data_IF_387430657012
#
_entry.id   IF_387430657012
#
_cell.length_a   1.000
_cell.length_b   1.000
_cell.length_c   1.000
_cell.angle_alpha   90.00
_cell.angle_beta   90.00
_cell.angle_gamma   90.00
#
_symmetry.space_group_name_H-M   'P 1'
#
loop_
_entity.id
_entity.type
_entity.pdbx_description
1 polymer ?
#
# COMPACT_ATOMS: atom_id res chain seq x y z
N UNK A 1 10.97 -0.15 27.77
CA UNK A 1 11.28 -1.83 27.77
C UNK A 1 10.01 -2.12 27.02
N UNK A 2 10.16 -1.91 25.92
CA UNK A 2 8.72 -3.01 25.09
C UNK A 2 9.46 -3.37 23.98
N UNK A 3 8.65 -4.93 24.51
CA UNK A 3 9.03 -6.32 23.74
C UNK A 3 7.21 -6.57 23.06
N UNK A 4 6.55 -5.79 22.20
CA UNK A 4 5.21 -6.90 21.56
C UNK A 4 6.05 -6.83 20.28
N UNK A 5 5.91 -8.42 20.26
CA UNK A 5 6.97 -9.34 18.84
C UNK A 5 5.79 -8.61 17.94
N UNK A 6 6.54 -7.90 16.73
CA UNK A 6 5.81 -7.84 15.86
C UNK A 6 4.98 -8.62 14.58
N UNK A 7 4.85 -10.31 15.44
CA UNK A 7 4.33 -10.91 14.81
C UNK A 7 2.63 -10.89 14.68
N UNK A 8 1.71 -10.26 15.13
CA UNK A 8 0.76 -10.68 15.51
C UNK A 8 -0.45 -9.34 14.83
N UNK A 9 0.21 -8.21 13.96
CA UNK A 9 -0.80 -7.31 13.39
C UNK A 9 -0.57 -7.58 11.68
N UNK A 10 0.74 -8.46 10.75
CA UNK A 10 0.54 -7.72 9.47
C UNK A 10 0.02 -9.02 9.07
N UNK A 11 -0.87 -8.82 8.12
CA UNK A 11 -1.24 -10.20 6.85
C UNK A 11 -0.12 -10.78 6.21
N UNK A 12 0.91 -9.88 6.38
CA UNK A 12 2.61 -9.94 5.17
C UNK A 12 2.78 -11.79 5.65
N UNK A 13 1.83 -12.34 6.78
CA UNK A 13 2.33 -13.60 7.06
C UNK A 13 2.22 -14.67 6.53
N UNK A 14 0.99 -14.56 5.47
CA UNK A 14 0.59 -15.83 5.18
C UNK A 14 0.83 -16.74 4.33
N UNK A 15 2.16 -16.38 3.06
CA UNK A 15 2.94 -17.15 2.58
C UNK A 15 4.09 -17.34 2.97
N UNK A 16 4.69 -18.60 2.69
CA UNK A 16 6.33 -18.60 3.31
C UNK A 16 6.85 -18.00 2.37
N UNK A 17 7.10 -17.21 1.52
CA UNK A 17 7.99 -16.50 1.24
C UNK A 17 8.17 -14.94 1.79
N UNK A 18 6.26 -15.03 1.85
CA UNK A 18 6.33 -13.46 2.68
C UNK A 18 6.95 -13.23 3.80
N UNK A 19 6.58 -14.74 5.22
CA UNK A 19 6.75 -15.04 6.25
C UNK A 19 8.99 -14.51 6.07
N UNK A 20 9.74 -15.07 4.87
CA UNK A 20 10.85 -14.99 4.78
C UNK A 20 11.68 -13.87 4.33
N UNK A 21 11.03 -12.74 3.84
CA UNK A 21 10.75 -11.20 3.40
C UNK A 21 10.44 -10.50 4.12
N UNK A 22 9.82 -10.63 5.68
CA UNK A 22 9.42 -10.07 6.46
C UNK A 22 10.22 -9.87 7.78
N UNK A 23 10.46 -11.18 8.39
CA UNK A 23 11.46 -11.24 9.20
C UNK A 23 13.39 -11.35 9.55
N UNK A 24 13.62 -10.45 10.02
CA UNK A 24 13.66 -9.59 10.87
C UNK A 24 13.60 -7.86 10.24
N UNK A 25 12.93 -7.66 9.58
CA UNK A 25 13.23 -6.41 8.74
C UNK A 25 12.39 -4.87 9.25
N UNK A 26 11.51 -4.99 9.57
CA UNK A 26 10.62 -4.09 10.25
C UNK A 26 11.07 -3.49 11.40
N UNK A 27 11.35 -2.36 11.28
CA UNK A 27 11.59 -1.12 12.39
C UNK A 27 10.52 -0.43 12.79
N UNK A 28 10.68 0.21 14.32
CA UNK A 28 9.19 1.13 14.60
C UNK A 28 9.23 2.70 13.55
N UNK A 29 8.30 2.62 13.31
CA UNK A 29 7.97 3.83 12.06
C UNK A 29 8.39 5.31 13.07
N UNK A 30 8.85 6.22 12.74
CA UNK A 30 8.93 7.63 13.84
C UNK A 30 7.48 8.31 13.98
N UNK A 31 6.76 8.30 15.24
CA UNK A 31 5.64 8.76 15.38
C UNK A 31 5.65 10.38 15.37
N UNK A 32 6.30 11.34 14.51
CA UNK A 32 6.11 12.03 14.11
C UNK A 32 5.80 12.60 13.05
N UNK A 33 5.97 11.58 11.59
CA UNK A 33 5.67 11.88 10.49
C UNK A 33 3.85 11.16 10.48
N UNK A 34 3.22 10.46 11.73
CA UNK A 34 2.17 10.67 11.39
C UNK A 34 1.51 11.74 11.76
N UNK A 35 1.87 12.40 13.02
CA UNK A 35 1.13 13.49 13.68
C UNK A 35 1.20 14.86 12.92
N UNK A 36 2.66 15.08 12.28
CA UNK A 36 3.01 16.44 11.77
C UNK A 36 2.00 16.91 11.00
N UNK A 37 1.15 18.12 10.72
CA UNK A 37 0.39 18.42 10.15
C UNK A 37 1.55 18.93 8.78
N UNK A 38 0.42 18.22 7.34
CA UNK A 38 0.84 18.47 6.38
C UNK A 38 0.16 19.95 5.85
N UNK A 39 0.96 20.79 4.90
CA UNK A 39 0.75 21.84 4.37
C UNK A 39 0.45 21.90 2.99
N UNK A 40 -0.31 21.98 2.08
CA UNK A 40 -0.87 21.49 0.91
C UNK A 40 -0.50 22.64 0.24
N UNK A 41 -0.14 22.89 -1.03
CA UNK A 41 0.23 23.80 -1.73
C UNK A 41 -0.95 23.92 -2.85
N UNK A 42 -1.62 22.62 -3.35
CA UNK A 42 -2.45 22.30 -4.96
C UNK A 42 -1.42 21.93 -5.77
N UNK A 43 0.36 21.89 -5.48
CA UNK A 43 1.26 21.26 -6.58
C UNK A 43 0.34 20.70 -7.04
N UNK A 44 0.30 19.27 -5.73
CA UNK A 44 -0.12 17.57 -6.27
C UNK A 44 -0.93 17.89 -7.07
N UNK A 45 -1.82 18.67 -7.27
CA UNK A 45 -2.82 18.14 -8.31
C UNK A 45 -2.16 18.29 -9.80
N UNK A 46 -1.51 18.59 -10.11
CA UNK A 46 -0.48 18.94 -11.36
C UNK A 46 -0.33 17.44 -11.57
N UNK A 47 0.14 16.57 -10.83
CA UNK A 47 0.91 15.12 -10.98
C UNK A 47 -0.38 14.32 -11.30
N UNK A 48 0.07 13.63 -12.69
CA UNK A 48 -0.97 12.44 -12.81
C UNK A 48 -1.27 11.63 -11.66
N UNK A 49 -2.74 10.65 -11.32
CA UNK A 49 -2.70 10.07 -10.41
C UNK A 49 -2.79 8.33 -10.94
N UNK A 50 -2.71 7.42 -10.11
CA UNK A 50 -3.50 5.92 -10.52
C UNK A 50 -3.44 5.23 -9.04
N UNK A 51 -4.48 4.55 -8.75
CA UNK A 51 -5.14 4.27 -8.05
C UNK A 51 -5.06 2.22 -7.71
N UNK A 52 -3.71 1.79 -6.99
CA UNK A 52 -4.23 0.29 -6.91
C UNK A 52 -4.76 -0.18 -5.68
N UNK A 53 -5.85 -0.78 -5.82
CA UNK A 53 -6.28 -1.19 -4.68
C UNK A 53 -6.11 -2.81 -4.24
N UNK A 54 -5.75 -3.00 -3.38
CA UNK A 54 -5.62 -4.69 -3.01
C UNK A 54 -6.67 -5.37 -2.41
N UNK A 55 -7.44 -6.34 -2.95
CA UNK A 55 -8.88 -6.67 -2.63
C UNK A 55 -9.05 -7.91 -1.88
N UNK A 56 -7.94 -8.70 -1.43
CA UNK A 56 -8.02 -10.15 -0.66
C UNK A 56 -7.58 -9.87 0.67
N UNK A 57 -7.85 -8.84 1.33
CA UNK A 57 -7.73 -8.02 2.65
C UNK A 57 -8.84 -7.48 2.97
N UNK A 58 -8.71 -6.67 4.06
CA UNK A 58 -9.88 -5.98 4.78
C UNK A 58 -11.06 -5.22 3.88
N UNK A 59 -10.12 -5.06 2.82
CA UNK A 59 -10.32 -3.69 1.77
C UNK A 59 -11.06 -2.38 2.55
N UNK A 60 -10.02 -1.91 3.49
CA UNK A 60 -10.20 -0.76 4.25
C UNK A 60 -9.61 0.20 3.19
N UNK A 61 -9.59 0.48 2.67
CA UNK A 61 -9.25 0.82 1.37
C UNK A 61 -9.82 1.38 0.34
N UNK A 62 -11.10 0.84 0.10
CA UNK A 62 -12.10 1.38 -0.57
C UNK A 62 -13.00 2.58 -0.97
N UNK A 63 -12.66 3.15 0.47
CA UNK A 63 -13.34 4.76 0.32
C UNK A 63 -11.87 5.83 -0.22
N UNK A 64 -10.07 4.90 -0.19
CA UNK A 64 -9.42 5.84 -1.04
C UNK A 64 -9.48 5.60 -2.70
N UNK A 65 -9.95 4.53 -2.35
CA UNK A 65 -9.71 4.00 -4.24
C UNK A 65 -11.46 4.52 -4.85
N UNK A 66 -12.36 5.11 -4.05
CA UNK A 66 -13.50 6.07 -4.37
C UNK A 66 -13.09 7.02 -4.67
N UNK A 67 -12.18 7.95 -3.72
CA UNK A 67 -11.73 9.38 -3.44
C UNK A 67 -10.54 9.21 -4.76
N UNK A 68 -10.06 8.67 -5.15
CA UNK A 68 -9.12 8.28 -6.62
C UNK A 68 -9.96 8.39 -8.08
N UNK A 69 -11.09 7.60 -7.63
CA UNK A 69 -11.97 7.59 -9.33
C UNK A 69 -12.97 8.87 -9.06
N UNK A 70 -13.54 9.41 -7.97
CA UNK A 70 -13.92 10.82 -7.64
C UNK A 70 -12.83 11.79 -8.45
N UNK A 71 -11.99 11.95 -8.67
CA UNK A 71 -10.72 12.69 -9.09
C UNK A 71 -10.62 12.00 -10.61
N UNK A 72 -10.98 11.09 -11.38
CA UNK A 72 -10.63 10.76 -12.31
C UNK A 72 -9.57 10.05 -12.87
N UNK A 73 -9.09 10.04 -11.81
CA UNK A 73 -7.75 8.89 -11.49
C UNK A 73 -8.16 7.12 -11.97
N UNK A 74 -7.25 6.90 -12.65
CA UNK A 74 -7.46 5.34 -13.13
C UNK A 74 -7.93 4.58 -11.95
N UNK A 75 -8.45 3.43 -11.49
CA UNK A 75 -8.51 2.78 -10.50
C UNK A 75 -7.86 1.11 -11.43
N UNK A 76 -7.20 0.29 -10.50
CA UNK A 76 -6.78 -0.81 -10.69
C UNK A 76 -6.90 -1.69 -9.18
N UNK A 77 -7.60 -2.74 -9.56
CA UNK A 77 -7.81 -3.92 -8.60
C UNK A 77 -6.58 -4.81 -8.08
N UNK A 78 -6.18 -5.34 -7.69
CA UNK A 78 -5.03 -6.63 -7.36
C UNK A 78 -5.36 -7.52 -6.59
N UNK A 79 -5.77 -8.39 -6.96
CA UNK A 79 -6.29 -9.61 -5.59
C UNK A 79 -4.74 -9.74 -5.23
N UNK A 80 -4.66 -9.42 -3.72
CA UNK A 80 -3.52 -9.68 -2.83
C UNK A 80 -3.71 -9.20 -1.37
N UNK A 81 -2.57 -9.41 -0.94
CA UNK A 81 -2.65 -8.73 0.93
C UNK A 81 -2.01 -6.69 0.74
N UNK A 82 -2.07 -6.23 1.89
CA UNK A 82 -1.59 -4.91 2.22
C UNK A 82 -0.29 -4.83 0.87
N UNK A 83 1.08 -5.86 1.18
CA UNK A 83 2.19 -5.61 0.64
C UNK A 83 2.15 -6.17 -0.53
N UNK A 84 1.47 -5.96 -1.40
CA UNK A 84 1.37 -6.37 -2.87
C UNK A 84 2.68 -6.49 -3.08
N UNK A 85 4.12 -5.50 -2.85
CA UNK A 85 5.40 -5.77 -3.35
C UNK A 85 5.91 -7.22 -2.55
N UNK A 86 5.24 -7.66 -1.82
CA UNK A 86 5.86 -9.02 -1.11
C UNK A 86 4.90 -10.27 -1.69
N UNK A 87 3.71 -10.02 -1.70
CA UNK A 87 2.88 -11.18 -2.03
C UNK A 87 2.36 -11.20 -3.76
N UNK A 88 2.46 -10.14 -4.09
CA UNK A 88 2.52 -10.58 -5.52
C UNK A 88 2.98 -9.10 -6.74
N UNK A 89 4.53 -9.45 -6.23
CA UNK A 89 5.42 -8.50 -7.21
C UNK A 89 5.32 -8.46 -8.68
N UNK A 90 4.96 -9.33 -8.92
CA UNK A 90 5.32 -9.78 -10.85
C UNK A 90 3.82 -9.36 -11.08
N UNK A 91 2.71 -9.43 -10.52
CA UNK A 91 1.24 -8.91 -11.01
C UNK A 91 1.62 -7.59 -10.73
N UNK A 92 1.95 -7.03 -9.48
CA UNK A 92 1.73 -5.30 -9.25
C UNK A 92 3.15 -4.68 -10.29
N UNK A 93 4.11 -5.25 -10.37
CA UNK A 93 5.04 -4.95 -11.71
C UNK A 93 4.70 -4.61 -12.95
N UNK A 94 3.21 -5.58 -13.63
CA UNK A 94 2.90 -5.51 -14.81
C UNK A 94 2.07 -4.35 -14.42
N UNK A 95 1.02 -4.14 -13.14
CA UNK A 95 0.24 -3.36 -13.80
C UNK A 95 0.65 -1.94 -13.17
N UNK A 96 1.79 -1.59 -12.56
CA UNK A 96 2.33 -0.71 -12.72
C UNK A 96 3.16 -0.11 -14.23
N UNK A 97 3.53 -1.09 -14.79
CA UNK A 97 4.15 -0.84 -16.21
C UNK A 97 2.77 -0.42 -17.12
N UNK A 98 1.68 -0.86 -17.01
CA UNK A 98 0.40 -0.81 -17.65
C UNK A 98 -0.24 1.14 -17.23
N UNK A 99 -0.22 1.31 -16.10
CA UNK A 99 -0.49 2.48 -15.17
C UNK A 99 0.48 3.28 -15.92
N UNK A 100 1.74 3.06 -16.14
CA UNK A 100 2.87 4.51 -16.37
C UNK A 100 2.83 4.53 -17.81
N UNK A 101 1.91 3.38 -18.60
CA UNK A 101 1.96 3.70 -20.06
C UNK A 101 0.69 4.55 -20.62
N UNK A 102 -0.85 4.44 -19.72
CA UNK A 102 -1.50 5.50 -19.52
C UNK A 102 -1.27 6.93 -19.05
#
# INVERSE_FOLDING_TARGET
>A
MWPLRATRFSVCQRTARARARHSPRPTPHPWLTYTEPLRLTGKGDQVLGAFIECTDWMRVFTPHAERAAARGWPVYELATGHEAMVTAPAELAELLLRAAAA
#
